data_IF_961711095533
#
_entry.id   IF_961711095533
#
_cell.length_a   1.000
_cell.length_b   1.000
_cell.length_c   1.000
_cell.angle_alpha   90.00
_cell.angle_beta   90.00
_cell.angle_gamma   90.00
#
_symmetry.space_group_name_H-M   'P 1'
#
loop_
_entity.id
_entity.type
_entity.pdbx_description
1 polymer ?
#
# COMPACT_ATOMS: atom_id res chain seq x y z
N UNK A 1 17.15 6.01 -37.72
CA UNK A 1 17.83 6.45 -36.45
C UNK A 1 18.01 8.02 -36.33
N UNK A 2 16.85 8.74 -36.76
CA UNK A 2 16.94 10.23 -36.87
C UNK A 2 15.57 10.61 -36.32
N UNK A 3 14.99 10.50 -35.47
CA UNK A 3 14.03 11.19 -34.80
C UNK A 3 14.04 12.17 -33.33
N UNK A 4 14.87 12.95 -33.23
CA UNK A 4 15.33 13.54 -32.03
C UNK A 4 15.02 15.50 -32.47
N UNK A 5 14.87 16.02 -33.56
CA UNK A 5 15.99 17.29 -33.83
C UNK A 5 14.14 18.63 -33.96
N UNK A 6 12.51 17.48 -33.63
CA UNK A 6 11.33 18.17 -33.77
C UNK A 6 11.40 18.96 -32.04
N UNK A 7 12.08 18.18 -31.16
CA UNK A 7 11.73 18.48 -30.31
C UNK A 7 12.66 20.14 -29.13
N UNK A 8 13.06 20.27 -29.98
CA UNK A 8 13.91 21.55 -28.85
C UNK A 8 13.52 23.48 -29.69
N UNK A 9 12.09 23.15 -30.58
CA UNK A 9 12.11 24.33 -30.97
C UNK A 9 10.79 25.05 -29.52
N UNK A 10 11.34 26.12 -28.81
CA UNK A 10 10.82 26.62 -27.44
C UNK A 10 11.74 26.64 -26.30
N UNK A 11 11.08 26.89 -25.89
CA UNK A 11 11.47 27.28 -23.97
C UNK A 11 11.16 25.97 -23.21
N UNK A 12 10.45 24.63 -23.52
CA UNK A 12 10.32 23.72 -22.80
C UNK A 12 12.40 22.75 -23.67
N UNK A 13 12.12 22.34 -22.40
CA UNK A 13 13.69 21.52 -22.42
C UNK A 13 13.17 20.16 -21.51
N UNK A 14 12.79 18.82 -21.75
CA UNK A 14 12.46 17.31 -21.42
C UNK A 14 12.96 17.54 -19.83
N UNK A 15 14.52 17.57 -19.84
CA UNK A 15 15.77 17.94 -18.55
C UNK A 15 15.03 18.08 -17.25
N UNK A 16 13.88 19.38 -17.22
CA UNK A 16 13.47 19.77 -16.61
C UNK A 16 12.11 19.26 -15.82
N UNK A 17 12.02 18.17 -16.91
CA UNK A 17 10.76 17.65 -16.72
C UNK A 17 10.75 17.38 -15.28
N UNK A 18 10.08 17.33 -14.04
CA UNK A 18 9.91 16.96 -12.84
C UNK A 18 8.92 16.47 -11.90
N UNK A 19 8.75 15.35 -11.91
CA UNK A 19 7.76 14.66 -10.89
C UNK A 19 6.93 15.85 -9.96
N UNK A 20 5.65 16.13 -9.75
CA UNK A 20 5.69 17.34 -9.06
C UNK A 20 4.51 16.50 -7.58
N UNK A 21 5.23 16.02 -6.27
CA UNK A 21 5.04 15.51 -5.12
C UNK A 21 5.02 16.57 -4.05
N UNK A 22 4.18 16.49 -3.12
CA UNK A 22 3.81 17.05 -2.36
C UNK A 22 4.31 15.94 -1.00
N UNK A 23 5.16 16.09 -0.21
CA UNK A 23 5.46 15.00 0.67
C UNK A 23 5.37 15.91 2.39
N UNK A 24 5.33 15.59 3.15
CA UNK A 24 5.47 15.74 4.78
C UNK A 24 5.85 14.80 5.70
N UNK A 25 6.31 15.00 6.44
CA UNK A 25 7.02 13.89 8.00
C UNK A 25 6.51 14.71 9.18
N UNK A 26 6.14 13.62 10.08
CA UNK A 26 5.88 14.14 11.46
C UNK A 26 6.43 12.83 12.15
N UNK A 27 6.97 13.25 13.07
CA UNK A 27 7.39 12.15 14.55
C UNK A 27 7.30 12.90 15.71
N UNK A 28 7.10 11.97 16.78
CA UNK A 28 7.42 12.32 17.91
C UNK A 28 8.76 12.35 18.75
N UNK A 29 9.48 13.65 19.52
CA UNK A 29 10.65 13.20 20.01
C UNK A 29 10.78 12.66 20.76
N UNK A 30 9.74 12.29 21.67
CA UNK A 30 9.85 10.85 22.83
C UNK A 30 9.25 9.66 22.45
N UNK A 31 9.42 9.50 20.87
CA UNK A 31 9.05 8.25 20.52
C UNK A 31 7.46 7.70 21.24
N UNK A 32 6.89 8.51 21.30
CA UNK A 32 5.55 7.94 22.60
C UNK A 32 4.14 7.77 21.06
N UNK A 33 3.26 6.66 20.71
CA UNK A 33 2.70 6.73 20.10
C UNK A 33 1.19 7.50 20.48
N UNK A 34 0.85 8.17 19.73
CA UNK A 34 -0.44 9.43 19.76
C UNK A 34 -0.97 9.17 18.52
N UNK A 35 -2.54 8.86 18.42
CA UNK A 35 -3.14 9.23 17.46
C UNK A 35 -3.38 10.79 16.90
N UNK A 36 -3.12 11.83 17.63
CA UNK A 36 -2.91 12.78 17.20
C UNK A 36 -2.00 12.83 15.62
N UNK A 37 -0.56 12.25 15.77
CA UNK A 37 0.34 12.28 14.76
C UNK A 37 -0.52 11.57 13.69
N UNK A 38 -1.36 10.46 13.77
CA UNK A 38 -2.18 10.15 12.67
C UNK A 38 -2.76 10.98 12.12
N UNK A 39 -3.39 12.23 12.77
CA UNK A 39 -4.63 13.30 12.41
C UNK A 39 -4.15 14.45 11.66
N UNK A 40 -3.08 14.76 12.39
CA UNK A 40 -1.76 15.93 11.56
C UNK A 40 -1.21 15.23 10.35
N UNK A 41 -0.86 14.15 10.61
CA UNK A 41 -0.11 13.56 8.97
C UNK A 41 -1.46 13.87 7.64
N UNK A 42 -2.59 13.19 8.16
CA UNK A 42 -3.94 13.62 7.54
C UNK A 42 -3.88 14.79 7.08
N UNK A 43 -4.20 15.86 7.96
CA UNK A 43 -4.09 17.25 7.77
C UNK A 43 -2.56 18.01 7.08
N UNK A 44 -1.96 17.37 6.66
CA UNK A 44 -0.82 17.57 6.05
C UNK A 44 -1.03 17.14 4.10
N UNK A 45 -1.92 16.07 4.05
CA UNK A 45 -2.19 15.61 2.79
C UNK A 45 -3.42 16.52 2.74
N UNK A 46 -4.41 17.02 3.27
CA UNK A 46 -5.07 18.26 2.99
C UNK A 46 -4.39 19.81 2.43
N UNK A 47 -3.21 19.43 3.78
CA UNK A 47 -3.01 21.50 3.18
C UNK A 47 -1.90 21.54 1.74
N UNK A 48 -1.77 20.19 1.27
CA UNK A 48 -1.47 19.52 -0.26
C UNK A 48 -2.05 19.18 -0.76
N UNK A 49 -3.27 19.53 -0.87
CA UNK A 49 -4.09 19.63 -2.12
C UNK A 49 -3.71 20.17 -3.49
N UNK A 50 -3.77 21.60 -2.87
CA UNK A 50 -3.28 22.48 -4.09
C UNK A 50 -1.83 21.67 -5.07
N UNK A 51 -0.73 20.48 -4.65
CA UNK A 51 -0.22 20.51 -5.08
C UNK A 51 -0.41 18.72 -6.09
N UNK A 52 -1.82 18.72 -6.14
CA UNK A 52 -2.29 17.48 -6.62
C UNK A 52 -3.07 18.06 -8.07
N UNK A 53 -3.15 17.38 -8.80
CA UNK A 53 -3.57 17.10 -10.21
C UNK A 53 -4.92 16.68 -10.01
N UNK A 54 -5.70 17.20 -10.76
CA UNK A 54 -7.43 17.02 -10.58
C UNK A 54 -7.44 16.63 -12.46
N UNK A 55 -7.96 15.21 -12.50
CA UNK A 55 -8.21 14.41 -13.93
C UNK A 55 -9.42 15.22 -14.65
N UNK A 56 -9.85 14.28 -15.80
CA UNK A 56 -11.28 14.96 -16.37
C UNK A 56 -12.43 15.09 -15.45
N UNK A 57 -12.54 14.41 -14.89
CA UNK A 57 -13.56 13.90 -13.49
C UNK A 57 -13.42 15.01 -12.29
N UNK A 58 -13.67 15.42 -12.03
CA UNK A 58 -13.71 15.98 -10.30
C UNK A 58 -13.57 15.60 -9.34
N UNK A 59 -14.02 14.57 -9.56
CA UNK A 59 -13.40 13.14 -8.34
C UNK A 59 -12.61 12.59 -8.80
N UNK A 60 -12.12 12.67 -9.18
CA UNK A 60 -10.52 11.90 -9.94
C UNK A 60 -9.16 12.31 -10.02
N UNK A 61 -8.04 12.21 -9.24
CA UNK A 61 -7.45 13.14 -8.83
C UNK A 61 -5.47 12.29 -8.81
N UNK A 62 -4.86 12.98 -8.98
CA UNK A 62 -3.42 12.08 -8.35
C UNK A 62 -3.64 10.97 -6.88
N UNK A 63 -2.98 10.04 -6.71
CA UNK A 63 -3.51 9.86 -5.54
C UNK A 63 -2.96 10.01 -4.40
N UNK A 64 -3.29 10.52 -3.09
CA UNK A 64 -2.60 10.21 -2.01
C UNK A 64 -2.01 9.07 -1.03
N UNK A 65 -1.00 9.20 -0.07
CA UNK A 65 -0.82 7.90 1.09
C UNK A 65 -0.27 8.34 2.17
N UNK A 66 -0.45 7.25 3.05
CA UNK A 66 0.22 7.71 4.33
C UNK A 66 1.25 6.02 4.64
N UNK A 67 1.88 6.64 5.33
CA UNK A 67 3.17 5.76 5.87
C UNK A 67 3.19 5.78 7.41
N UNK A 68 3.05 4.76 8.49
CA UNK A 68 3.11 4.71 9.39
C UNK A 68 3.08 3.22 10.27
N UNK A 69 3.27 3.48 12.14
CA UNK A 69 3.93 2.44 12.22
C UNK A 69 2.64 1.17 12.20
N UNK A 70 2.98 0.05 12.06
CA UNK A 70 1.82 -0.97 12.44
C UNK A 70 1.03 -1.00 13.14
N UNK A 71 -0.58 -0.54 13.41
CA UNK A 71 -1.14 -0.58 14.62
C UNK A 71 -1.75 -2.04 14.85
N UNK A 72 -0.77 -2.18 16.45
CA UNK A 72 -1.12 -3.91 16.43
C UNK A 72 -2.38 -3.98 17.19
N UNK A 73 -2.90 -3.25 18.14
CA UNK A 73 -4.00 -2.89 18.74
C UNK A 73 -5.31 -3.44 17.62
N UNK A 74 -5.37 -2.57 17.02
CA UNK A 74 -6.26 -2.51 15.75
C UNK A 74 -6.31 -3.56 15.33
N UNK A 75 -5.03 -4.47 14.49
CA UNK A 75 -4.89 -5.68 13.78
C UNK A 75 -5.64 -6.75 14.80
N UNK A 76 -5.17 -6.70 16.28
CA UNK A 76 -5.67 -7.89 17.14
C UNK A 76 -6.99 -8.10 17.10
N UNK A 77 -7.93 -6.40 16.86
CA UNK A 77 -9.63 -6.14 16.91
C UNK A 77 -10.06 -7.15 16.06
N UNK A 78 -9.21 -6.89 14.85
CA UNK A 78 -9.74 -7.08 13.66
C UNK A 78 -9.26 -8.38 12.73
N UNK A 79 -8.40 -9.11 13.64
CA UNK A 79 -8.25 -10.79 13.35
C UNK A 79 -9.20 -11.36 14.53
N UNK A 80 -9.12 -11.14 15.13
CA UNK A 80 -10.13 -11.49 16.21
C UNK A 80 -12.00 -11.50 16.05
N UNK A 81 -12.23 -10.37 14.82
CA UNK A 81 -13.34 -10.59 14.17
C UNK A 81 -13.08 -11.88 13.31
N UNK A 82 -12.34 -11.95 12.56
CA UNK A 82 -12.18 -13.44 11.76
C UNK A 82 -12.11 -14.60 12.34
N UNK A 83 -12.08 -14.48 13.52
CA UNK A 83 -11.59 -15.88 14.39
C UNK A 83 -10.16 -16.59 14.48
N UNK A 84 -8.91 -14.61 14.37
CA UNK A 84 -8.04 -14.96 14.24
C UNK A 84 -6.89 -15.08 15.37
N UNK A 85 -6.25 -15.21 15.61
CA UNK A 85 -5.02 -15.08 16.61
C UNK A 85 -4.00 -14.15 15.81
N UNK A 86 -3.52 -13.14 15.97
CA UNK A 86 -2.79 -12.24 15.73
C UNK A 86 -1.58 -12.59 17.07
N UNK A 87 0.01 -13.10 16.47
CA UNK A 87 1.08 -12.70 16.67
C UNK A 87 1.19 -11.69 17.91
N UNK A 88 2.37 -11.39 18.88
CA UNK A 88 2.65 -10.86 19.61
C UNK A 88 3.08 -9.45 18.60
N UNK A 89 3.58 -8.24 19.02
CA UNK A 89 3.82 -7.00 18.37
C UNK A 89 5.20 -7.26 17.77
N UNK A 90 5.68 -7.44 16.47
CA UNK A 90 7.17 -7.47 16.11
C UNK A 90 7.28 -9.05 15.59
N UNK A 91 6.53 -9.93 16.17
CA UNK A 91 6.63 -11.16 16.08
C UNK A 91 5.61 -11.70 14.29
N UNK A 92 4.81 -10.47 14.02
CA UNK A 92 4.47 -11.10 12.42
C UNK A 92 5.17 -9.45 11.57
N UNK A 93 4.58 -9.50 10.24
CA UNK A 93 4.54 -8.36 9.55
C UNK A 93 2.99 -8.53 8.87
N UNK A 94 2.56 -7.21 8.06
CA UNK A 94 1.33 -6.97 7.03
C UNK A 94 1.72 -6.29 5.55
N UNK A 95 1.30 -7.53 5.03
CA UNK A 95 1.96 -7.13 3.72
C UNK A 95 0.46 -6.08 3.18
N UNK A 96 0.26 -4.99 2.56
CA UNK A 96 -0.46 -4.54 1.37
C UNK A 96 -0.57 -4.48 0.03
N UNK A 97 -1.49 -4.89 -0.06
CA UNK A 97 -1.67 -5.59 -1.47
C UNK A 97 -2.85 -4.86 -2.17
N UNK A 98 -2.62 -4.77 -3.73
CA UNK A 98 -3.23 -4.31 -4.48
C UNK A 98 -4.03 -5.09 -5.48
N UNK A 99 -4.65 -6.10 -5.83
CA UNK A 99 -5.16 -7.29 -6.84
C UNK A 99 -6.15 -6.61 -8.07
N UNK A 100 -6.34 -7.43 -8.94
CA UNK A 100 -7.39 -7.03 -10.17
C UNK A 100 -8.51 -6.92 -9.55
N UNK A 101 -9.86 -6.59 -10.23
CA UNK A 101 -10.87 -6.79 -9.66
C UNK A 101 -11.67 -7.97 -10.02
N UNK A 102 -11.15 -8.75 -11.00
CA UNK A 102 -11.74 -10.35 -11.44
C UNK A 102 -11.26 -11.32 -10.24
N UNK A 103 -12.52 -12.14 -9.93
CA UNK A 103 -12.28 -13.59 -9.41
C UNK A 103 -11.00 -13.83 -9.36
N UNK A 104 -10.55 -14.51 -10.73
CA UNK A 104 -9.68 -15.08 -11.54
C UNK A 104 -8.50 -14.56 -11.04
N UNK A 105 -8.06 -13.16 -11.54
CA UNK A 105 -7.01 -12.41 -11.00
C UNK A 105 -6.88 -12.28 -9.51
N UNK A 106 -7.38 -12.25 -8.66
CA UNK A 106 -7.49 -12.41 -7.11
C UNK A 106 -6.76 -13.70 -7.00
N UNK A 107 -7.34 -14.83 -7.43
CA UNK A 107 -7.56 -16.56 -7.58
C UNK A 107 -5.89 -16.58 -7.60
N UNK A 108 -5.41 -15.81 -9.17
CA UNK A 108 -3.95 -16.20 -9.40
C UNK A 108 -2.96 -15.39 -8.67
N UNK A 109 -2.97 -14.20 -8.19
CA UNK A 109 -2.48 -13.47 -7.74
C UNK A 109 -1.89 -13.74 -5.84
N UNK A 110 -2.89 -14.17 -5.30
CA UNK A 110 -2.98 -14.85 -4.03
C UNK A 110 -2.06 -15.88 -4.21
N UNK A 111 -2.34 -16.85 -5.13
CA UNK A 111 -1.36 -18.33 -5.06
C UNK A 111 -0.62 -17.78 -5.72
N UNK A 112 0.16 -16.89 -6.17
CA UNK A 112 1.50 -16.61 -6.93
C UNK A 112 2.08 -15.67 -5.14
N UNK A 113 1.69 -14.69 -4.38
CA UNK A 113 1.85 -14.25 -3.20
C UNK A 113 2.02 -15.92 -2.47
N UNK A 114 1.08 -16.32 -2.19
CA UNK A 114 1.32 -17.65 -1.09
C UNK A 114 2.49 -18.67 -1.62
N UNK A 115 2.95 -18.89 -2.62
CA UNK A 115 3.75 -19.63 -3.13
C UNK A 115 4.95 -19.14 -3.00
N UNK A 116 5.05 -17.86 -3.33
CA UNK A 116 6.61 -16.46 -3.11
C UNK A 116 6.76 -16.83 -1.33
N UNK A 117 5.63 -16.99 -0.45
CA UNK A 117 5.78 -16.93 0.64
C UNK A 117 6.73 -18.69 1.47
N UNK A 118 5.70 -19.10 0.56
CA UNK A 118 6.27 -20.43 0.90
C UNK A 118 7.78 -21.23 0.90
N UNK A 119 8.06 -20.50 -0.35
CA UNK A 119 9.62 -20.27 -1.07
C UNK A 119 10.37 -19.38 -0.16
N UNK A 120 9.79 -18.34 0.02
CA UNK A 120 11.26 -17.68 1.34
C UNK A 120 10.41 -18.09 2.54
N UNK A 121 9.90 -19.55 3.17
CA UNK A 121 9.70 -20.07 4.17
C UNK A 121 9.19 -18.29 5.65
N UNK A 122 8.31 -17.84 4.99
CA UNK A 122 7.44 -17.07 5.43
C UNK A 122 6.54 -17.61 5.91
N UNK A 123 5.71 -17.79 6.73
CA UNK A 123 4.75 -18.75 7.20
C UNK A 123 3.24 -17.73 6.71
N UNK A 124 2.53 -17.72 6.02
CA UNK A 124 1.31 -16.84 5.58
C UNK A 124 0.52 -17.37 7.16
N UNK A 125 -0.47 -16.47 7.88
CA UNK A 125 -1.11 -16.26 8.82
C UNK A 125 -3.18 -16.36 8.36
N UNK A 126 -3.31 -15.55 7.40
CA UNK A 126 -4.66 -15.27 7.44
C UNK A 126 -4.45 -14.20 6.28
N UNK A 127 -5.56 -13.72 5.54
CA UNK A 127 -6.07 -13.18 5.00
C UNK A 127 -7.13 -11.70 5.35
N UNK A 128 -6.87 -10.53 4.85
CA UNK A 128 -7.77 -9.59 5.43
C UNK A 128 -8.17 -8.80 4.03
N UNK A 129 -9.08 -8.54 3.74
CA UNK A 129 -10.05 -7.73 2.85
C UNK A 129 -9.87 -6.18 3.49
N UNK A 130 -9.38 -5.18 2.65
CA UNK A 130 -9.63 -3.86 2.97
C UNK A 130 -10.98 -3.14 3.02
N UNK A 131 -11.61 -2.79 3.76
CA UNK A 131 -12.83 -1.76 3.35
C UNK A 131 -12.63 -0.76 2.67
N UNK A 132 -13.23 -1.05 1.74
CA UNK A 132 -13.34 0.19 0.93
C UNK A 132 -14.63 0.78 0.17
N UNK A 133 -14.55 2.22 0.37
CA UNK A 133 -15.72 3.07 -0.15
C UNK A 133 -15.34 3.65 -1.47
N UNK A 134 -16.32 2.96 -2.36
CA UNK A 134 -15.97 3.99 -3.83
C UNK A 134 -17.32 5.11 -4.32
N UNK A 135 -18.02 4.89 -3.16
CA UNK A 135 -19.19 6.16 -3.16
C UNK A 135 -18.75 7.55 -4.10
N UNK A 136 -17.30 7.89 -3.69
CA UNK A 136 -17.29 9.32 -4.38
C UNK A 136 -15.99 9.16 -5.25
N UNK A 137 -15.83 8.01 -5.51
CA UNK A 137 -14.55 7.77 -6.97
C UNK A 137 -15.64 8.34 -8.21
N UNK A 138 -15.41 8.76 -9.58
CA UNK A 138 -15.56 8.87 -10.98
C UNK A 138 -15.32 7.94 -11.44
N UNK A 139 -16.45 7.99 -12.75
CA UNK A 139 -16.32 6.42 -13.01
C UNK A 139 -15.01 5.52 -13.86
N UNK A 140 -13.94 6.91 -13.72
CA UNK A 140 -12.74 6.25 -14.86
C UNK A 140 -12.18 5.44 -13.41
N UNK A 141 -11.60 6.03 -11.95
CA UNK A 141 -11.57 5.86 -11.10
C UNK A 141 -11.98 4.27 -10.36
N UNK A 142 -13.01 4.41 -10.57
CA UNK A 142 -13.75 3.06 -10.51
C UNK A 142 -13.95 2.04 -11.27
N UNK A 143 -13.64 2.31 -12.62
CA UNK A 143 -13.54 1.12 -13.98
C UNK A 143 -12.01 0.50 -13.19
N UNK A 144 -10.77 1.40 -12.93
CA UNK A 144 -9.78 0.79 -12.49
C UNK A 144 -9.45 0.54 -11.36
N UNK A 145 -10.22 0.29 -10.22
CA UNK A 145 -10.31 0.79 -8.59
C UNK A 145 -9.54 -1.18 -8.78
N UNK A 146 -8.64 -0.95 -7.99
CA UNK A 146 -8.00 -3.10 -7.45
C UNK A 146 -8.92 -3.03 -5.83
N UNK A 147 -8.87 -4.85 -6.14
CA UNK A 147 -9.33 -5.15 -5.14
C UNK A 147 -7.97 -5.16 -4.06
N UNK A 148 -8.59 -4.75 -3.35
CA UNK A 148 -7.48 -4.70 -1.74
C UNK A 148 -7.53 -5.09 -0.64
N UNK A 149 -6.39 -6.12 -0.35
CA UNK A 149 -6.70 -6.74 0.78
C UNK A 149 -4.63 -6.99 1.17
N UNK A 150 -4.89 -7.51 2.69
CA UNK A 150 -4.04 -7.04 3.52
C UNK A 150 -3.35 -8.89 4.34
N UNK A 151 -2.39 -9.14 4.07
CA UNK A 151 -1.91 -10.69 4.12
C UNK A 151 -0.86 -10.02 5.44
N UNK A 152 -1.14 -11.26 6.34
CA UNK A 152 -0.63 -10.92 7.73
C UNK A 152 0.43 -12.21 7.65
N UNK A 153 2.01 -12.06 7.98
CA UNK A 153 2.81 -13.28 7.77
C UNK A 153 3.33 -13.17 9.36
N UNK A 154 3.80 -14.41 9.27
CA UNK A 154 4.64 -14.80 11.02
C UNK A 154 5.92 -14.86 10.62
N UNK A 155 6.36 -14.44 11.84
CA UNK A 155 8.53 -14.51 12.02
C UNK A 155 8.30 -15.88 11.77
N UNK A 156 8.95 -16.15 11.15
CA UNK A 156 9.46 -17.31 11.24
C UNK A 156 10.73 -18.27 12.19
N UNK A 157 10.74 -19.25 13.08
CA UNK A 157 11.13 -19.63 14.53
C UNK A 157 12.49 -19.52 13.90
N UNK A 158 13.36 -19.64 13.10
CA UNK A 158 14.50 -19.44 12.87
C UNK A 158 15.24 -18.14 12.55
N UNK A 159 14.25 -17.10 12.92
CA UNK A 159 14.76 -15.80 12.24
C UNK A 159 14.40 -14.84 13.52
N UNK A 160 15.64 -14.13 14.01
CA UNK A 160 15.30 -12.94 14.95
C UNK A 160 14.48 -11.88 14.69
N UNK A 161 13.44 -12.07 16.38
CA UNK A 161 12.71 -10.11 15.40
C UNK A 161 13.67 -9.27 15.67
N UNK A 162 13.03 -7.97 14.76
CA UNK A 162 13.19 -6.78 14.33
C UNK A 162 14.29 -6.82 12.84
N UNK A 163 15.38 -6.18 12.83
CA UNK A 163 15.97 -5.65 11.30
C UNK A 163 16.29 -7.20 10.50
N UNK A 164 16.24 -8.68 11.19
CA UNK A 164 16.75 -10.05 10.83
C UNK A 164 15.10 -10.27 10.25
N UNK A 165 14.19 -9.69 10.93
CA UNK A 165 12.91 -10.36 10.27
C UNK A 165 12.29 -9.46 9.08
N UNK A 166 12.73 -7.90 9.07
CA UNK A 166 12.43 -7.42 8.41
C UNK A 166 13.02 -7.32 7.25
N UNK A 167 14.45 -8.10 7.29
CA UNK A 167 15.18 -8.59 5.58
C UNK A 167 14.85 -9.86 5.04
N UNK A 168 14.20 -10.55 5.94
CA UNK A 168 13.41 -11.94 5.53
C UNK A 168 11.95 -11.76 5.10
N UNK A 169 11.54 -10.42 5.28
CA UNK A 169 10.36 -9.88 5.17
C UNK A 169 10.57 -9.51 3.30
N UNK A 170 11.63 -9.05 3.60
CA UNK A 170 12.14 -7.60 2.14
C UNK A 170 12.32 -8.85 0.97
N UNK A 171 13.53 -10.25 1.22
CA UNK A 171 13.74 -11.00 0.23
C UNK A 171 12.02 -11.94 0.30
N UNK A 172 11.49 -12.32 0.76
CA UNK A 172 10.27 -12.65 0.99
C UNK A 172 9.28 -11.61 -0.33
N UNK A 173 9.45 -10.51 -0.39
CA UNK A 173 8.89 -9.42 -1.03
C UNK A 173 9.27 -9.52 -2.68
N UNK A 174 10.75 -9.51 -2.81
CA UNK A 174 11.32 -9.78 -3.65
C UNK A 174 11.24 -11.07 -4.75
N UNK A 175 10.74 -11.71 -3.78
CA UNK A 175 10.55 -13.26 -4.19
C UNK A 175 9.13 -13.21 -4.89
N UNK A 176 8.16 -13.03 -4.50
CA UNK A 176 7.21 -12.77 -4.65
C UNK A 176 7.19 -11.95 -5.94
N UNK A 177 7.51 -10.70 -5.74
CA UNK A 177 7.62 -9.63 -7.29
C UNK A 177 8.14 -10.25 -8.38
N UNK A 178 9.51 -11.08 -8.51
CA UNK A 178 9.54 -11.90 -9.40
C UNK A 178 8.87 -13.27 -10.26
N UNK A 179 8.45 -13.42 -9.10
CA UNK A 179 7.12 -14.51 -9.33
C UNK A 179 6.08 -14.12 -10.24
N UNK A 180 5.74 -13.20 -9.75
CA UNK A 180 4.54 -12.18 -10.46
C UNK A 180 4.80 -11.35 -11.96
N UNK A 181 6.05 -10.96 -11.85
CA UNK A 181 6.71 -10.24 -13.22
C UNK A 181 6.64 -11.56 -14.44
N UNK A 182 7.38 -12.58 -13.70
CA UNK A 182 7.59 -13.88 -14.90
C UNK A 182 6.45 -14.60 -15.29
N UNK A 183 5.41 -14.71 -14.38
CA UNK A 183 4.05 -14.94 -14.55
C UNK A 183 2.83 -14.23 -15.31
N UNK A 184 3.06 -13.04 -14.76
CA UNK A 184 2.01 -12.17 -15.47
C UNK A 184 3.00 -10.68 -16.64
N UNK A 185 3.96 -11.20 -16.87
CA UNK A 185 4.49 -10.34 -18.11
C UNK A 185 3.92 -10.12 -19.03
N UNK A 186 2.87 -10.90 -19.21
CA UNK A 186 1.86 -10.43 -21.20
C UNK A 186 0.62 -10.03 -20.77
N UNK A 187 0.45 -9.85 -19.41
CA UNK A 187 -0.77 -9.10 -19.09
C UNK A 187 -0.90 -8.00 -18.24
N UNK A 188 -0.79 -6.83 -18.23
CA UNK A 188 -1.42 -5.73 -17.99
C UNK A 188 -1.17 -5.82 -16.28
N UNK A 189 0.01 -4.93 -15.45
CA UNK A 189 0.64 -5.39 -14.58
C UNK A 189 -0.82 -5.52 -13.59
N UNK A 190 -1.25 -6.22 -12.61
CA UNK A 190 -2.44 -6.62 -12.42
C UNK A 190 -2.31 -6.49 -10.66
N UNK A 191 -0.88 -6.72 -9.86
CA UNK A 191 -0.42 -7.49 -8.80
C UNK A 191 0.30 -6.15 -8.18
N UNK A 192 0.37 -5.78 -7.53
CA UNK A 192 1.19 -4.73 -6.47
C UNK A 192 1.33 -4.92 -5.15
N UNK A 193 2.42 -5.09 -4.85
CA UNK A 193 2.78 -4.99 -3.17
C UNK A 193 3.40 -3.91 -3.03
N UNK A 194 2.27 -2.98 -2.42
CA UNK A 194 2.75 -1.53 -1.48
C UNK A 194 3.16 -1.50 -0.48
N UNK A 195 3.29 -2.17 0.47
CA UNK A 195 3.86 -2.21 1.57
C UNK A 195 3.83 -3.97 1.81
N UNK A 196 4.96 -4.07 2.73
CA UNK A 196 5.04 -5.09 3.47
C UNK A 196 6.34 -5.41 4.42
N UNK A 197 5.82 -5.12 5.83
CA UNK A 197 7.02 -4.95 7.31
C UNK A 197 6.20 -4.83 8.38
N UNK A 198 6.98 -5.74 9.35
CA UNK A 198 6.72 -5.86 10.65
C UNK A 198 6.74 -4.50 11.31
N UNK A 199 6.86 -3.36 11.29
CA UNK A 199 7.17 -2.22 11.61
C UNK A 199 6.05 -1.02 11.37
N UNK A 200 6.04 -1.03 9.84
CA UNK A 200 5.25 0.24 8.94
C UNK A 200 4.36 -0.29 8.11
N UNK A 201 3.14 0.35 8.09
CA UNK A 201 2.46 -0.29 6.84
C UNK A 201 2.41 1.25 6.19
N UNK A 202 1.61 1.25 4.52
CA UNK A 202 1.34 2.05 3.37
C UNK A 202 -0.19 1.81 3.17
N UNK A 203 -1.01 2.93 3.54
CA UNK A 203 -2.08 2.94 2.71
C UNK A 203 -2.28 4.12 1.64
N UNK A 204 -2.60 3.60 0.68
CA UNK A 204 -3.09 4.46 -0.55
C UNK A 204 -4.10 4.30 -1.22
N UNK A 205 -4.60 5.42 -2.00
CA UNK A 205 -5.63 5.58 -2.20
C UNK A 205 -5.74 6.48 -3.71
N UNK A 206 -6.50 6.98 -4.27
CA UNK A 206 -7.05 7.75 -5.22
C UNK A 206 -8.40 8.94 -5.13
N UNK A 207 -8.45 9.59 -3.92
CA UNK A 207 -8.91 10.43 -3.31
C UNK A 207 -8.47 11.19 -3.89
N UNK A 208 -9.74 12.36 -3.95
CA UNK A 208 -9.48 13.76 -4.37
C UNK A 208 -9.76 14.30 -3.30
N UNK A 209 -9.83 13.95 -1.84
CA UNK A 209 -9.63 14.93 -0.77
C UNK A 209 -9.36 13.81 0.02
N UNK A 210 -8.48 14.14 1.07
CA UNK A 210 -8.55 13.20 2.46
C UNK A 210 -9.61 12.80 3.19
N UNK A 211 -10.72 13.02 3.01
CA UNK A 211 -11.65 12.16 3.55
C UNK A 211 -12.06 11.14 3.49
N UNK A 212 -11.41 10.23 2.01
CA UNK A 212 -11.66 9.28 1.90
C UNK A 212 -10.72 8.02 2.92
N UNK A 213 -9.38 9.14 2.71
CA UNK A 213 -8.31 7.83 3.78
C UNK A 213 -8.88 8.24 5.29
N UNK A 214 -9.87 8.77 5.68
CA UNK A 214 -10.39 9.08 6.84
C UNK A 214 -11.10 7.68 6.95
N UNK A 215 -12.14 7.49 6.11
CA UNK A 215 -13.13 6.50 5.94
C UNK A 215 -12.98 5.23 6.32
N UNK A 216 -11.70 4.93 5.80
CA UNK A 216 -11.61 3.63 5.99
C UNK A 216 -11.19 3.00 6.97
N UNK A 217 -10.36 3.92 8.47
CA UNK A 217 -9.90 3.53 9.39
C UNK A 217 -10.29 4.32 10.53
N UNK A 218 -10.84 5.06 10.69
CA UNK A 218 -10.94 6.16 11.51
C UNK A 218 -11.87 5.32 13.11
N UNK A 219 -12.45 4.42 12.87
CA UNK A 219 -12.74 3.89 13.64
C UNK A 219 -12.11 3.19 14.53
N UNK A 220 -10.71 2.78 14.44
CA UNK A 220 -10.14 1.73 14.94
C UNK A 220 -8.78 1.92 15.49
N UNK A 221 -8.24 3.05 15.68
CA UNK A 221 -7.46 3.69 16.47
C UNK A 221 -7.28 3.86 18.11
N UNK A 222 -9.21 3.37 18.31
CA UNK A 222 -9.51 3.45 20.32
C UNK A 222 -8.77 2.34 20.94
#
# INVERSE_FOLDING_TARGET
MQADSAQQQGLYRPEFDHDACGIGALADINGERHHQILDDALSILVNLEHRGGTGLEKNTGDGAGILFQVPHHFFRKEAQKCGQILPAEGDYGVAMLFFPQDDKGVGDARRVFEEGCAEAGVPLLFWREVPVDPHDLGETARACMPTILQAFLGRPDDTPAGDAFERRLYVCRRTIEKKADAEFALRDKIFYVCSMSSRTIVYKGMPVSYTHLRAHETGAYL
#
